data_IF_621974427535
#
_entry.id   IF_621974427535
#
_cell.length_a   1.000
_cell.length_b   1.000
_cell.length_c   1.000
_cell.angle_alpha   90.00
_cell.angle_beta   90.00
_cell.angle_gamma   90.00
#
_symmetry.space_group_name_H-M   'P 1'
#
loop_
_entity.id
_entity.type
_entity.pdbx_description
1 polymer ?
#
# COMPACT_ATOMS: atom_id res chain seq x y z
N UNK A 1 -45.29 17.46 -20.68
CA UNK A 1 -44.32 17.73 -19.50
C UNK A 1 -43.63 16.79 -19.20
N UNK A 2 -42.42 17.58 -19.42
CA UNK A 2 -41.28 16.59 -19.37
C UNK A 2 -40.67 16.09 -18.24
N UNK A 3 -40.23 15.17 -17.48
CA UNK A 3 -40.25 14.68 -16.03
C UNK A 3 -39.84 14.12 -15.83
N UNK A 4 -37.99 13.40 -16.35
CA UNK A 4 -37.57 12.69 -16.01
C UNK A 4 -35.23 12.47 -17.29
N UNK A 5 -34.99 13.42 -16.13
CA UNK A 5 -33.66 13.33 -16.53
C UNK A 5 -32.56 13.78 -15.05
N UNK A 6 -33.39 13.82 -13.41
CA UNK A 6 -32.38 14.08 -12.01
C UNK A 6 -31.87 13.01 -11.75
N UNK A 7 -32.29 11.92 -11.96
CA UNK A 7 -31.92 10.50 -11.36
C UNK A 7 -30.08 9.90 -11.25
N UNK A 8 -29.87 10.06 -12.83
CA UNK A 8 -28.37 9.28 -13.19
C UNK A 8 -27.30 9.98 -12.69
N UNK A 9 -27.33 10.93 -12.40
CA UNK A 9 -25.69 11.54 -12.13
C UNK A 9 -25.68 11.40 -10.15
N UNK A 10 -26.93 11.38 -9.59
CA UNK A 10 -26.79 11.59 -7.86
C UNK A 10 -26.43 10.37 -7.62
N UNK A 11 -26.51 8.83 -8.25
CA UNK A 11 -26.19 7.58 -7.97
C UNK A 11 -24.65 7.66 -8.30
N UNK A 12 -23.65 8.85 -8.98
CA UNK A 12 -22.35 8.25 -9.14
C UNK A 12 -21.74 8.96 -7.95
N UNK A 13 -22.28 9.89 -8.03
CA UNK A 13 -21.22 10.81 -6.84
C UNK A 13 -20.98 10.81 -5.20
N UNK A 14 -22.27 10.18 -4.67
CA UNK A 14 -22.41 9.02 -3.55
C UNK A 14 -21.79 7.35 -3.68
N UNK A 15 -21.91 7.17 -4.86
CA UNK A 15 -21.04 5.88 -5.37
C UNK A 15 -19.46 5.96 -4.83
N UNK A 16 -18.74 6.98 -5.58
CA UNK A 16 -17.61 7.18 -5.90
C UNK A 16 -16.64 7.33 -4.35
N UNK A 17 -17.26 8.61 -3.58
CA UNK A 17 -16.95 8.99 -2.55
C UNK A 17 -16.97 7.63 -1.23
N UNK A 18 -18.41 6.76 -1.12
CA UNK A 18 -18.11 5.45 -0.50
C UNK A 18 -17.10 4.52 -0.61
N UNK A 19 -16.75 4.58 -2.28
CA UNK A 19 -15.66 3.46 -2.64
C UNK A 19 -14.25 3.93 -2.18
N UNK A 20 -13.91 5.24 -2.47
CA UNK A 20 -12.92 6.20 -1.95
C UNK A 20 -12.23 5.86 -0.32
N UNK A 21 -13.74 6.00 0.69
CA UNK A 21 -13.85 5.64 1.74
C UNK A 21 -13.41 3.89 2.38
N UNK A 22 -14.43 3.09 1.50
CA UNK A 22 -13.81 1.75 1.75
C UNK A 22 -12.55 1.48 1.24
N UNK A 23 -11.75 2.30 0.47
CA UNK A 23 -10.42 1.97 -0.28
C UNK A 23 -9.50 2.56 1.31
N UNK A 24 -9.69 3.58 1.81
CA UNK A 24 -9.26 4.37 2.96
C UNK A 24 -9.30 3.30 4.39
N UNK A 25 -10.60 2.50 4.14
CA UNK A 25 -10.60 1.88 5.61
C UNK A 25 -10.03 0.26 5.05
N UNK A 26 -10.08 0.10 3.83
CA UNK A 26 -8.78 -1.46 3.48
C UNK A 26 -7.43 -1.05 3.93
N UNK A 27 -6.97 -0.04 2.71
CA UNK A 27 -6.02 0.37 2.87
C UNK A 27 -4.92 0.24 3.99
N UNK A 28 -5.81 1.25 5.34
CA UNK A 28 -5.39 1.26 7.03
C UNK A 28 -5.19 -0.22 7.73
N UNK A 29 -6.26 -1.02 6.93
CA UNK A 29 -6.45 -2.45 7.74
C UNK A 29 -5.06 -3.10 7.04
N UNK A 30 -4.61 -3.21 6.05
CA UNK A 30 -3.29 -3.39 5.11
C UNK A 30 -2.03 -3.10 6.02
N UNK A 31 -2.08 -1.79 6.31
CA UNK A 31 -1.10 -1.33 6.75
C UNK A 31 -0.86 -1.80 8.20
N UNK A 32 -1.53 -1.85 9.04
CA UNK A 32 -1.97 -2.79 10.35
C UNK A 32 -1.15 -4.25 10.34
N UNK A 33 -1.96 -4.46 9.41
CA UNK A 33 -1.35 -6.36 9.03
C UNK A 33 0.14 -6.12 9.04
N UNK A 34 0.44 -5.11 7.89
CA UNK A 34 1.76 -5.21 8.17
C UNK A 34 2.85 -5.02 9.46
N UNK A 35 2.20 -3.86 9.32
CA UNK A 35 2.69 -3.55 11.51
C UNK A 35 2.67 -4.18 12.08
N UNK A 36 1.80 -5.36 11.99
CA UNK A 36 1.89 -6.00 13.55
C UNK A 36 2.66 -7.41 12.89
N UNK A 37 2.55 -7.63 11.60
CA UNK A 37 3.96 -9.08 11.53
C UNK A 37 5.11 -8.97 11.34
N UNK A 38 5.41 -10.32 12.13
CA UNK A 38 7.38 -9.83 12.20
C UNK A 38 7.76 -9.98 10.79
N UNK A 39 6.72 -11.21 10.25
CA UNK A 39 7.31 -11.61 9.09
C UNK A 39 6.09 -11.39 8.20
N UNK A 40 5.98 -9.93 7.22
CA UNK A 40 4.76 -9.60 6.53
C UNK A 40 5.14 -10.95 5.37
N UNK A 41 3.66 -11.14 4.69
CA UNK A 41 3.73 -12.21 3.63
C UNK A 41 3.88 -10.88 2.48
N UNK A 42 4.84 -10.79 1.78
CA UNK A 42 5.66 -10.18 0.65
C UNK A 42 4.32 -9.21 -0.22
N UNK A 43 4.39 -10.88 -0.71
CA UNK A 43 3.44 -11.26 -2.01
C UNK A 43 2.41 -10.48 -2.08
N UNK A 44 1.31 -11.43 -0.74
CA UNK A 44 -0.06 -10.89 -0.61
C UNK A 44 0.10 -9.51 -0.19
N UNK A 45 0.56 -9.18 0.64
CA UNK A 45 0.66 -7.19 0.14
C UNK A 45 0.89 -6.25 -0.80
N UNK A 46 1.94 -7.14 -1.75
CA UNK A 46 2.23 -6.30 -3.21
C UNK A 46 0.52 -6.78 -3.55
N UNK A 47 0.37 -8.11 -4.11
CA UNK A 47 -0.92 -8.33 -4.56
C UNK A 47 -2.63 -7.19 -3.98
N UNK A 48 -2.63 -7.50 -2.44
CA UNK A 48 -3.65 -6.27 -2.10
C UNK A 48 -3.25 -5.01 -2.26
N UNK A 49 -1.88 -4.24 -2.48
CA UNK A 49 -1.71 -3.03 -3.15
C UNK A 49 -2.01 -2.60 -4.68
N UNK A 50 -1.53 -3.96 -5.35
CA UNK A 50 -2.13 -3.23 -6.46
C UNK A 50 -3.86 -3.54 -6.81
N UNK A 51 -4.32 -4.68 -5.75
CA UNK A 51 -5.95 -4.30 -6.23
C UNK A 51 -6.62 -2.72 -5.52
N UNK A 52 -5.92 -2.52 -4.75
CA UNK A 52 -6.37 -1.27 -4.14
C UNK A 52 -5.75 0.25 -5.07
N UNK A 53 -4.55 0.29 -6.06
CA UNK A 53 -4.04 0.91 -7.26
C UNK A 53 -5.20 0.72 -8.25
N UNK A 54 -5.79 -0.65 -8.91
CA UNK A 54 -6.70 -0.61 -9.84
C UNK A 54 -7.94 -0.24 -9.68
N UNK A 55 -8.50 -0.02 -8.58
CA UNK A 55 -10.24 0.04 -7.47
C UNK A 55 -10.10 1.76 -7.35
N UNK A 56 -8.61 2.61 -7.35
CA UNK A 56 -8.28 3.61 -7.17
C UNK A 56 -8.56 4.18 -8.59
N UNK A 57 -7.83 3.92 -9.68
CA UNK A 57 -7.71 4.16 -11.04
C UNK A 57 -9.35 4.19 -11.60
N UNK A 58 -10.10 3.09 -11.14
CA UNK A 58 -11.27 2.90 -11.55
C UNK A 58 -12.31 3.74 -10.71
N UNK A 59 -12.28 4.38 -9.72
CA UNK A 59 -13.14 5.46 -9.16
C UNK A 59 -12.65 7.01 -9.88
N UNK A 60 -11.63 7.07 -10.15
CA UNK A 60 -10.83 8.46 -10.56
C UNK A 60 -10.89 8.21 -11.96
N UNK A 61 -11.32 7.45 -12.95
CA UNK A 61 -11.64 7.11 -14.42
C UNK A 61 -12.54 8.71 -15.05
N UNK A 62 -13.54 9.03 -13.78
CA UNK A 62 -14.47 10.08 -14.20
C UNK A 62 -13.80 11.61 -13.44
N UNK A 63 -14.22 13.13 -13.91
CA UNK A 63 -14.54 13.97 -13.62
C UNK A 63 -15.07 14.03 -12.16
N UNK A 64 -14.39 14.41 -11.61
CA UNK A 64 -15.06 15.42 -10.17
C UNK A 64 -15.87 16.30 -9.84
N UNK A 65 -17.28 15.63 -9.88
CA UNK A 65 -18.04 17.40 -9.50
C UNK A 65 -17.88 17.99 -8.28
N UNK A 66 -18.33 19.37 -8.63
CA UNK A 66 -17.75 20.41 -7.73
C UNK A 66 -18.49 19.86 -6.32
N UNK A 67 -19.77 19.28 -6.11
CA UNK A 67 -20.20 18.57 -5.12
C UNK A 67 -19.73 17.55 -4.17
N UNK A 68 -18.34 16.71 -4.74
CA UNK A 68 -17.55 15.84 -3.93
C UNK A 68 -16.28 16.27 -3.98
N UNK A 69 -15.90 17.13 -4.61
CA UNK A 69 -14.37 17.63 -4.31
C UNK A 69 -13.89 17.56 -3.06
N UNK A 70 -14.18 17.69 -1.96
CA UNK A 70 -13.85 17.84 -1.05
C UNK A 70 -13.35 16.86 0.06
N UNK A 71 -14.66 16.08 -0.14
CA UNK A 71 -14.52 14.70 0.22
C UNK A 71 -13.59 13.69 -0.60
N UNK A 72 -13.74 13.70 -1.92
CA UNK A 72 -12.32 13.11 -2.64
C UNK A 72 -11.33 13.62 -2.17
N UNK A 73 -10.72 14.90 -2.02
CA UNK A 73 -9.23 15.68 -1.70
C UNK A 73 -9.04 14.65 -0.36
N UNK A 74 -9.61 14.53 0.71
CA UNK A 74 -9.67 14.23 1.76
C UNK A 74 -9.27 12.79 2.25
N UNK A 75 -10.35 11.95 1.38
CA UNK A 75 -10.00 10.59 0.76
C UNK A 75 -8.58 10.31 0.45
N UNK A 76 -8.06 10.98 -0.86
CA UNK A 76 -7.15 10.96 -1.25
C UNK A 76 -5.84 11.46 -0.78
N UNK A 77 -5.89 12.47 0.02
CA UNK A 77 -4.77 12.78 1.52
C UNK A 77 -4.81 11.26 2.09
N UNK A 78 -5.64 10.96 2.81
CA UNK A 78 -5.45 9.67 3.55
C UNK A 78 -4.94 8.43 3.06
N UNK A 79 -5.47 8.51 1.63
CA UNK A 79 -4.72 7.19 0.82
C UNK A 79 -3.27 7.32 0.58
N UNK A 80 -2.74 8.63 0.16
CA UNK A 80 -1.34 9.22 0.56
C UNK A 80 -0.97 8.90 1.87
N UNK A 81 -1.16 9.32 2.65
CA UNK A 81 -0.53 9.24 4.14
C UNK A 81 0.03 7.68 4.01
N UNK A 82 -1.21 6.76 3.73
CA UNK A 82 -1.69 5.22 4.26
C UNK A 82 -0.41 4.75 3.01
N UNK A 83 0.02 4.91 1.93
CA UNK A 83 1.07 4.62 0.92
C UNK A 83 2.26 4.64 1.36
N UNK A 84 2.36 6.39 2.10
CA UNK A 84 4.00 6.83 2.71
C UNK A 84 4.35 6.21 4.12
N UNK A 85 3.23 5.57 4.44
CA UNK A 85 3.43 4.99 5.81
C UNK A 85 4.03 3.15 5.44
N UNK A 86 3.37 2.17 4.29
CA UNK A 86 3.33 1.30 3.89
C UNK A 86 4.78 1.32 2.95
N UNK A 87 5.00 2.60 2.28
CA UNK A 87 6.51 2.17 1.75
C UNK A 87 7.81 2.37 2.64
N UNK A 88 7.61 3.05 3.88
CA UNK A 88 7.87 3.86 4.59
C UNK A 88 8.44 1.86 5.40
N UNK A 89 7.48 1.18 6.01
CA UNK A 89 7.41 0.21 6.31
C UNK A 89 8.65 -0.85 5.63
N UNK A 90 7.94 -0.89 4.35
CA UNK A 90 8.25 -1.95 3.38
C UNK A 90 10.56 -1.75 3.24
N UNK A 91 10.75 -0.38 3.04
CA UNK A 91 12.05 0.04 3.11
C UNK A 91 13.03 -0.35 4.47
N UNK A 92 12.07 -0.17 5.37
CA UNK A 92 13.05 -0.50 6.71
C UNK A 92 13.09 -2.01 6.11
N UNK A 93 12.33 -3.21 6.40
CA UNK A 93 12.50 -4.33 5.94
C UNK A 93 13.28 -4.97 5.14
N UNK A 94 13.13 -3.76 4.09
CA UNK A 94 14.59 -3.95 3.37
C UNK A 94 15.97 -3.74 3.29
N UNK A 95 15.79 -2.50 4.34
CA UNK A 95 17.29 -2.32 5.16
C UNK A 95 17.61 -3.49 5.79
N UNK A 96 16.63 -4.20 6.61
CA UNK A 96 17.30 -5.15 7.31
C UNK A 96 17.74 -6.52 7.32
N UNK A 97 16.73 -6.85 6.17
CA UNK A 97 17.34 -8.35 5.22
C UNK A 97 18.60 -7.68 4.26
N UNK A 98 18.66 -6.49 3.99
CA UNK A 98 20.55 -6.70 3.27
C UNK A 98 20.94 -6.55 4.45
N UNK A 99 21.14 -6.15 5.37
CA UNK A 99 21.97 -6.20 6.86
C UNK A 99 22.18 -7.74 7.41
N UNK A 100 21.33 -8.09 7.03
CA UNK A 100 21.33 -9.71 7.57
C UNK A 100 22.17 -10.46 6.23
N UNK A 101 22.02 -9.82 4.88
CA UNK A 101 22.60 -10.80 4.04
C UNK A 101 24.31 -10.28 4.22
N UNK A 102 24.61 -9.21 4.78
CA UNK A 102 25.84 -8.80 4.98
C UNK A 102 26.66 -9.67 5.72
N UNK A 103 26.00 -9.68 6.87
CA UNK A 103 26.59 -10.19 8.13
C UNK A 103 26.46 -11.89 7.64
N UNK A 104 25.97 -12.24 7.14
CA UNK A 104 25.49 -13.66 6.50
C UNK A 104 27.14 -13.79 5.80
N UNK A 105 27.68 -12.71 4.86
CA UNK A 105 28.54 -12.88 3.93
C UNK A 105 29.95 -12.73 4.90
N UNK A 106 29.89 -12.04 5.46
CA UNK A 106 30.76 -11.65 6.71
C UNK A 106 31.00 -13.08 7.58
N UNK A 107 30.31 -13.54 8.03
CA UNK A 107 30.19 -14.91 8.65
C UNK A 107 30.77 -16.03 7.82
N UNK A 108 30.33 -16.07 6.78
CA UNK A 108 31.19 -16.90 5.73
C UNK A 108 32.65 -16.79 5.42
N UNK A 109 32.97 -15.62 5.21
CA UNK A 109 34.43 -15.03 4.88
C UNK A 109 35.43 -15.60 6.32
N UNK A 110 34.90 -15.27 7.27
CA UNK A 110 35.49 -15.65 8.55
C UNK A 110 35.86 -17.29 8.89
N UNK A 111 34.80 -17.57 8.41
CA UNK A 111 34.49 -18.93 8.66
C UNK A 111 35.92 -19.62 7.59
N UNK A 112 35.81 -19.29 6.28
CA UNK A 112 36.41 -20.00 5.48
C UNK A 112 37.94 -19.76 5.63
N UNK A 113 38.72 -18.12 5.70
CA UNK A 113 39.75 -17.95 6.76
C UNK A 113 40.60 -18.70 7.51
N UNK A 114 39.44 -19.17 8.59
CA UNK A 114 39.74 -20.18 9.46
C UNK A 114 39.63 -21.81 9.61
N UNK A 115 38.65 -21.67 8.37
CA UNK A 115 38.90 -23.32 8.02
C UNK A 115 40.49 -23.65 7.24
N UNK A 116 40.62 -22.56 6.49
CA UNK A 116 42.00 -22.32 5.78
C UNK A 116 43.32 -22.26 6.63
N UNK A 117 43.34 -21.60 7.85
CA UNK A 117 44.28 -21.58 8.72
C UNK A 117 44.46 -22.99 9.50
N UNK A 118 43.48 -23.75 9.78
CA UNK A 118 43.60 -25.11 10.63
C UNK A 118 44.34 -25.95 10.11
N UNK A 119 44.49 -25.87 8.17
CA UNK A 119 45.33 -27.29 7.83
C UNK A 119 46.78 -26.68 7.60
N UNK A 120 47.11 -25.94 8.76
CA UNK A 120 48.68 -25.74 7.67
C UNK A 120 49.76 -26.25 9.24
#
# INVERSE_FOLDING_TARGET
>A
MNGGVETSANVSHTGRVAGLMALVARGRQLLENARASQSPDWQKLLQEEAGLRGRLEFLMRHPVGPEEVEAVRIALQELLAINTDLVALIEGYRGRALQALEHKALVRRAARAYGQSAVG
#
